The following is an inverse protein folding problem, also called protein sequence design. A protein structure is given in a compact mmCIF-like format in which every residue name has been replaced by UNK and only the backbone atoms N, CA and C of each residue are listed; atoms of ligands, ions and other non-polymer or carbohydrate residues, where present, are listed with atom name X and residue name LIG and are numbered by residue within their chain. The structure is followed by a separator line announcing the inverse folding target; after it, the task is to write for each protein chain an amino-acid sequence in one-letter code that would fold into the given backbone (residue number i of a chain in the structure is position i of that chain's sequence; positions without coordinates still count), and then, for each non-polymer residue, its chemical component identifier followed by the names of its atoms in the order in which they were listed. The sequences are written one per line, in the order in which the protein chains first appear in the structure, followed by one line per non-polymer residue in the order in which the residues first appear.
data_IF_460771469548
#
_entry.id   IF_460771469548
#
_cell.length_a   1.000
_cell.length_b   1.000
_cell.length_c   1.000
_cell.angle_alpha   90.00
_cell.angle_beta   90.00
_cell.angle_gamma   90.00
#
_symmetry.space_group_name_H-M   'P 1'
#
loop_
_entity.id
_entity.type
_entity.pdbx_description
1 polymer ?
#
# COMPACT_ATOMS: atom_id res chain seq x y z
N UNK A 1 3.93 -26.84 28.88
CA UNK A 1 3.84 -25.69 27.54
C UNK A 1 4.15 -26.64 26.25
N UNK A 2 3.53 -26.44 25.49
CA UNK A 2 3.45 -27.82 24.02
C UNK A 2 4.45 -26.75 23.62
N UNK A 3 5.40 -28.09 23.52
CA UNK A 3 6.84 -27.65 22.47
C UNK A 3 6.63 -28.36 20.88
N UNK A 4 7.15 -27.66 20.39
CA UNK A 4 7.23 -28.64 18.78
C UNK A 4 8.39 -29.78 19.14
N UNK A 5 7.58 -31.02 18.86
CA UNK A 5 8.54 -32.29 19.15
C UNK A 5 9.61 -32.69 17.99
N UNK A 6 9.50 -32.00 17.27
CA UNK A 6 10.78 -31.93 16.07
C UNK A 6 10.52 -30.62 14.95
N UNK A 7 11.79 -30.60 14.19
CA UNK A 7 11.76 -29.45 13.20
C UNK A 7 11.06 -29.36 12.13
N UNK A 8 10.54 -28.44 11.92
CA UNK A 8 9.63 -28.66 10.45
C UNK A 8 10.22 -28.44 9.69
N UNK A 9 10.23 -29.30 8.14
CA UNK A 9 10.90 -29.77 7.01
C UNK A 9 11.04 -27.47 6.33
N UNK A 10 11.79 -27.70 5.90
CA UNK A 10 11.83 -26.31 5.03
C UNK A 10 10.59 -26.39 3.57
N UNK A 11 10.09 -27.49 3.19
CA UNK A 11 9.29 -27.70 2.19
C UNK A 11 8.11 -27.67 3.11
N UNK A 12 7.79 -27.85 3.92
CA UNK A 12 6.75 -27.58 4.80
C UNK A 12 6.66 -26.19 4.96
N UNK A 13 7.57 -25.03 5.51
CA UNK A 13 7.45 -23.76 5.78
C UNK A 13 7.38 -22.87 4.63
N UNK A 14 7.92 -23.60 3.45
CA UNK A 14 7.83 -22.87 2.53
C UNK A 14 6.27 -22.82 1.75
N UNK A 15 5.69 -24.10 1.30
CA UNK A 15 4.55 -24.06 1.47
C UNK A 15 3.51 -23.68 2.47
N UNK A 16 3.85 -23.81 3.53
CA UNK A 16 2.73 -22.33 4.64
C UNK A 16 3.30 -21.08 4.16
N UNK A 17 3.96 -20.42 3.87
CA UNK A 17 4.55 -19.28 3.04
C UNK A 17 3.53 -18.51 1.83
N UNK A 18 3.02 -19.61 1.37
CA UNK A 18 2.78 -19.15 -0.50
C UNK A 18 1.52 -18.00 -0.23
N UNK A 19 0.43 -18.12 0.79
CA UNK A 19 -0.34 -17.32 1.54
C UNK A 19 0.19 -15.81 1.66
N UNK A 20 1.55 -15.70 2.17
CA UNK A 20 2.26 -14.42 2.36
C UNK A 20 2.47 -13.78 1.13
N UNK A 21 1.57 -13.03 0.52
CA UNK A 21 2.34 -12.23 -0.32
C UNK A 21 1.64 -11.25 -0.48
N UNK A 22 2.30 -9.85 -0.89
CA UNK A 22 1.48 -8.42 -0.88
C UNK A 22 1.02 -8.15 -2.02
N UNK A 23 0.14 -7.49 -1.64
CA UNK A 23 -1.28 -7.22 -2.28
C UNK A 23 -0.76 -5.85 -3.02
N UNK A 24 -0.81 -5.00 -4.20
CA UNK A 24 -0.63 -4.10 -4.37
C UNK A 24 -1.89 -2.85 -4.64
N UNK A 25 -1.82 -2.13 -4.15
CA UNK A 25 -2.85 -1.06 -3.66
C UNK A 25 -3.55 -0.65 -5.14
N UNK A 26 -5.03 -0.02 -4.98
CA UNK A 26 -5.29 0.47 -6.41
C UNK A 26 -4.56 1.99 -6.45
N UNK A 27 -3.93 2.53 -7.04
CA UNK A 27 -3.58 3.83 -7.52
C UNK A 27 -4.00 4.10 -8.68
N UNK A 28 -4.36 5.27 -8.70
CA UNK A 28 -5.23 6.60 -9.92
C UNK A 28 -4.26 7.03 -9.98
N UNK A 29 -4.86 7.48 -12.05
CA UNK A 29 -4.26 9.12 -11.65
C UNK A 29 -4.76 10.23 -11.59
N UNK A 30 -4.49 11.17 -10.76
CA UNK A 30 -4.91 12.23 -10.27
C UNK A 30 -5.15 13.30 -11.33
N UNK A 31 -6.70 13.77 -11.34
CA UNK A 31 -7.31 14.49 -12.90
C UNK A 31 -6.68 16.25 -12.46
N UNK A 32 -6.09 16.54 -11.91
CA UNK A 32 -5.55 18.29 -11.31
C UNK A 32 -4.60 18.37 -12.06
N UNK A 33 -3.45 17.46 -10.92
CA UNK A 33 -2.11 17.38 -11.68
C UNK A 33 -1.31 16.01 -12.58
N UNK A 34 -1.89 14.94 -12.96
CA UNK A 34 -1.60 13.76 -13.69
C UNK A 34 -0.31 13.07 -12.66
N UNK A 35 -0.46 13.27 -11.28
CA UNK A 35 0.24 13.01 -10.11
C UNK A 35 -0.40 11.69 -9.86
N UNK A 36 0.15 10.17 -9.58
CA UNK A 36 -0.26 8.81 -9.25
C UNK A 36 -0.39 8.97 -7.93
N UNK A 37 -1.88 8.68 -6.88
CA UNK A 37 -2.27 8.60 -5.78
C UNK A 37 -3.38 7.20 -5.53
N UNK A 38 -3.40 6.97 -4.49
CA UNK A 38 -4.08 5.82 -3.92
C UNK A 38 -5.57 6.36 -3.54
N UNK A 39 -6.73 5.40 -4.58
CA UNK A 39 -7.79 5.46 -4.20
C UNK A 39 -8.30 6.21 -3.54
N UNK A 40 -9.49 7.08 -3.51
CA UNK A 40 -10.16 7.57 -1.89
C UNK A 40 -9.16 8.38 -1.02
N UNK A 41 -7.91 8.64 -1.66
CA UNK A 41 -7.57 9.74 -0.73
C UNK A 41 -6.83 11.05 -1.51
N UNK A 42 -6.28 12.05 -0.36
CA UNK A 42 -6.11 13.14 -1.17
C UNK A 42 -4.44 12.56 -1.46
N UNK A 43 -4.25 13.59 -3.03
CA UNK A 43 -3.54 13.72 -3.80
C UNK A 43 -2.28 14.17 -3.09
N UNK A 44 -1.27 13.37 -2.93
CA UNK A 44 -0.17 14.00 -2.13
C UNK A 44 0.85 14.81 -2.77
N UNK A 45 0.55 15.29 -4.30
CA UNK A 45 1.32 16.38 -5.19
C UNK A 45 0.43 17.39 -4.95
N UNK A 46 -0.53 17.32 -5.24
CA UNK A 46 -1.21 18.67 -5.11
C UNK A 46 -2.29 18.92 -3.92
N UNK A 47 -2.33 18.19 -3.33
CA UNK A 47 -3.30 18.18 -1.89
C UNK A 47 -5.00 18.58 -2.46
N UNK A 48 -5.34 18.15 -3.27
CA UNK A 48 -6.52 17.74 -3.42
C UNK A 48 -7.24 16.86 -3.85
N UNK A 49 -8.75 16.64 -3.58
CA UNK A 49 -9.45 15.48 -3.19
C UNK A 49 -10.58 15.54 -3.99
N UNK A 50 -10.89 15.20 -5.23
CA UNK A 50 -12.33 15.20 -5.97
C UNK A 50 -12.91 16.74 -6.18
N UNK A 51 -11.64 17.84 -6.50
CA UNK A 51 -11.39 19.04 -6.85
C UNK A 51 -12.01 19.86 -5.98
N UNK A 52 -11.69 19.84 -4.63
CA UNK A 52 -11.60 20.46 -3.29
C UNK A 52 -10.20 20.45 -2.89
N UNK A 53 -9.74 21.90 -2.32
CA UNK A 53 -8.19 21.42 -1.68
C UNK A 53 -8.69 21.03 -0.67
N UNK A 54 -7.87 19.88 0.33
CA UNK A 54 -8.08 19.31 1.35
C UNK A 54 -6.76 19.84 2.24
N UNK A 55 -6.01 19.92 1.60
CA UNK A 55 -4.41 20.61 2.18
C UNK A 55 -4.22 21.91 1.61
N UNK A 56 -3.87 22.69 1.93
CA UNK A 56 -2.50 24.00 1.32
C UNK A 56 -0.97 23.02 1.50
N UNK A 57 -0.96 22.61 0.54
CA UNK A 57 0.60 22.79 0.60
C UNK A 57 0.75 23.44 -0.46
N UNK A 58 2.05 24.23 0.56
CA UNK A 58 3.73 25.29 0.17
C UNK A 58 3.87 24.52 -0.79
N UNK A 59 4.21 24.72 -2.10
CA UNK A 59 4.62 23.83 -2.94
C UNK A 59 6.26 23.90 -2.53
N UNK A 60 6.63 22.67 -2.41
CA UNK A 60 8.26 22.30 -1.91
C UNK A 60 8.78 22.48 -3.39
N UNK A 61 9.62 23.74 -3.31
CA UNK A 61 10.58 24.36 -4.18
C UNK A 61 11.88 22.95 -4.69
#
# INVERSE_FOLDING_TARGET
MAHPKRRQSNTRTAKRRTHDKAVVPAIVVCPNCGGWHLSHTVCPECGYYRGKLAIEKEAAL
#
